data_IF_000468638650
#
_entry.id   IF_000468638650
#
_cell.length_a   1.000
_cell.length_b   1.000
_cell.length_c   1.000
_cell.angle_alpha   90.00
_cell.angle_beta   90.00
_cell.angle_gamma   90.00
#
_symmetry.space_group_name_H-M   'P 1'
#
loop_
_entity.id
_entity.type
_entity.pdbx_description
1 polymer ?
#
# COMPACT_ATOMS: atom_id res chain seq x y z
N UNK A 1 -9.66 -48.98 -17.64
CA UNK A 1 -10.26 -47.50 -17.87
C UNK A 1 -9.60 -46.90 -19.38
N UNK A 2 -10.40 -47.41 -20.26
CA UNK A 2 -10.30 -47.56 -21.67
C UNK A 2 -9.64 -45.80 -22.46
N UNK A 3 -8.59 -45.83 -22.58
CA UNK A 3 -7.98 -44.65 -22.93
C UNK A 3 -8.16 -44.42 -24.27
N UNK A 4 -9.91 -44.03 -25.20
CA UNK A 4 -9.99 -43.51 -26.17
C UNK A 4 -9.02 -42.71 -26.87
N UNK A 5 -7.94 -43.10 -27.75
CA UNK A 5 -6.91 -42.10 -28.23
C UNK A 5 -7.88 -40.96 -28.52
N UNK A 6 -8.16 -39.45 -28.27
CA UNK A 6 -8.52 -38.56 -28.63
C UNK A 6 -8.78 -38.24 -30.56
N UNK A 7 -9.26 -38.42 -30.88
CA UNK A 7 -9.21 -38.05 -32.34
C UNK A 7 -8.50 -36.82 -32.93
N UNK A 8 -8.00 -37.06 -34.11
CA UNK A 8 -6.58 -35.74 -34.01
C UNK A 8 -7.66 -34.64 -34.57
N UNK A 9 -9.04 -34.29 -34.54
CA UNK A 9 -9.83 -33.17 -34.86
C UNK A 9 -10.43 -32.96 -33.25
N UNK A 10 -10.51 -33.84 -32.34
CA UNK A 10 -11.01 -33.34 -30.58
C UNK A 10 -9.27 -33.01 -30.18
N UNK A 11 -8.53 -33.35 -30.28
CA UNK A 11 -7.50 -32.91 -30.00
C UNK A 11 -6.94 -31.17 -29.97
N UNK A 12 -7.18 -31.13 -31.98
CA UNK A 12 -7.04 -29.66 -32.36
C UNK A 12 -8.03 -28.57 -31.32
N UNK A 13 -9.54 -29.40 -31.28
CA UNK A 13 -10.18 -28.29 -30.85
C UNK A 13 -10.20 -28.29 -29.03
N UNK A 14 -9.66 -29.09 -28.42
CA UNK A 14 -9.10 -29.52 -26.79
C UNK A 14 -8.02 -28.52 -27.15
N UNK A 15 -7.43 -28.66 -27.64
CA UNK A 15 -5.95 -27.37 -27.64
C UNK A 15 -6.67 -26.05 -27.99
N UNK A 16 -7.52 -25.60 -28.77
CA UNK A 16 -7.64 -24.20 -29.28
C UNK A 16 -8.39 -24.10 -27.80
N UNK A 17 -9.58 -24.86 -27.31
CA UNK A 17 -10.29 -24.47 -26.28
C UNK A 17 -9.32 -23.89 -24.93
N UNK A 18 -8.30 -25.20 -24.50
CA UNK A 18 -6.78 -24.36 -23.46
C UNK A 18 -6.25 -23.33 -24.05
N UNK A 19 -6.40 -23.09 -25.56
CA UNK A 19 -5.63 -21.68 -25.63
C UNK A 19 -6.27 -20.88 -25.58
N UNK A 20 -7.51 -20.87 -25.92
CA UNK A 20 -8.77 -19.53 -25.84
C UNK A 20 -9.16 -19.44 -24.14
N UNK A 21 -9.05 -20.10 -23.40
CA UNK A 21 -9.29 -20.13 -22.01
C UNK A 21 -7.79 -19.16 -21.57
N UNK A 22 -6.60 -19.92 -21.82
CA UNK A 22 -5.79 -18.76 -21.25
C UNK A 22 -5.37 -18.04 -21.80
N UNK A 23 -6.07 -17.26 -23.36
CA UNK A 23 -6.43 -15.72 -23.84
C UNK A 23 -7.27 -14.83 -22.98
N UNK A 24 -8.70 -15.95 -22.59
CA UNK A 24 -9.29 -15.24 -21.60
C UNK A 24 -8.81 -14.82 -20.25
N UNK A 25 -8.01 -15.77 -19.73
CA UNK A 25 -7.42 -15.23 -18.29
C UNK A 25 -6.53 -14.46 -18.02
N UNK A 26 -6.05 -14.44 -19.63
CA UNK A 26 -4.84 -13.38 -19.74
C UNK A 26 -5.18 -11.70 -19.54
N UNK A 27 -6.57 -11.81 -19.97
CA UNK A 27 -7.56 -10.72 -20.23
C UNK A 27 -8.01 -10.45 -19.20
N UNK A 28 -8.95 -11.18 -18.37
CA UNK A 28 -9.32 -10.66 -17.43
C UNK A 28 -8.27 -10.33 -15.81
N UNK A 29 -7.07 -10.65 -16.27
CA UNK A 29 -6.09 -10.18 -15.08
C UNK A 29 -6.16 -8.55 -15.20
N UNK A 30 -6.23 -7.66 -16.38
CA UNK A 30 -6.47 -6.41 -16.94
C UNK A 30 -7.87 -5.51 -16.52
N UNK A 31 -8.73 -6.13 -16.69
CA UNK A 31 -10.18 -6.01 -16.33
C UNK A 31 -10.48 -5.95 -14.11
N UNK A 32 -9.75 -6.88 -13.72
CA UNK A 32 -9.71 -6.56 -12.42
C UNK A 32 -8.83 -6.04 -12.01
N UNK A 33 -7.15 -5.41 -12.16
CA UNK A 33 -6.47 -4.25 -12.33
C UNK A 33 -6.88 -2.83 -12.20
N UNK A 34 -7.56 -3.00 -13.50
CA UNK A 34 -8.74 -1.46 -13.54
C UNK A 34 -9.55 -1.11 -12.58
N UNK A 35 -10.18 -2.09 -11.85
CA UNK A 35 -11.17 -1.90 -10.44
C UNK A 35 -10.39 -1.70 -9.40
N UNK A 36 -9.27 -1.77 -9.44
CA UNK A 36 -8.14 -1.65 -8.19
C UNK A 36 -7.75 -0.54 -8.91
N UNK A 37 -7.87 0.56 -9.52
CA UNK A 37 -7.36 2.00 -9.73
C UNK A 37 -8.36 2.92 -9.34
N UNK A 38 -9.89 2.32 -9.47
CA UNK A 38 -10.97 3.14 -8.74
C UNK A 38 -10.95 3.17 -7.26
N UNK A 39 -11.01 1.83 -7.07
CA UNK A 39 -10.58 1.75 -5.40
C UNK A 39 -9.37 2.76 -4.93
N UNK A 40 -8.17 2.39 -5.57
CA UNK A 40 -7.50 3.79 -5.15
C UNK A 40 -7.54 4.89 -5.02
N UNK A 41 -8.42 5.36 -5.85
CA UNK A 41 -8.95 6.78 -6.54
C UNK A 41 -9.73 7.57 -5.09
N UNK A 42 -10.70 6.75 -4.99
CA UNK A 42 -11.74 6.25 -3.55
C UNK A 42 -10.86 6.85 -2.50
N UNK A 43 -10.09 5.54 -2.05
CA UNK A 43 -9.00 5.62 -0.98
C UNK A 43 -7.96 7.11 -1.27
N UNK A 44 -7.54 7.29 -2.53
CA UNK A 44 -6.52 8.58 -2.37
C UNK A 44 -7.74 10.67 -2.20
N UNK A 45 -8.77 10.21 -2.94
CA UNK A 45 -9.81 11.05 -2.34
C UNK A 45 -9.79 11.11 -0.66
N UNK A 46 -10.66 9.84 0.37
CA UNK A 46 -10.96 9.81 1.43
C UNK A 46 -9.58 10.40 2.31
N UNK A 47 -8.67 9.84 1.83
CA UNK A 47 -7.39 10.30 2.40
C UNK A 47 -7.28 11.72 2.65
N UNK A 48 -7.60 12.57 1.11
CA UNK A 48 -7.44 14.33 1.21
C UNK A 48 -8.51 14.54 2.37
N UNK A 49 -10.15 14.05 2.10
CA UNK A 49 -10.54 14.21 3.07
C UNK A 49 -10.39 14.26 4.63
N UNK A 50 -9.95 13.51 4.89
CA UNK A 50 -9.19 13.03 6.02
C UNK A 50 -7.82 14.02 6.90
N UNK A 51 -7.21 14.28 6.01
CA UNK A 51 -5.97 15.38 5.89
C UNK A 51 -6.41 16.75 6.29
N UNK A 52 -7.50 17.08 5.44
CA UNK A 52 -8.11 18.18 5.80
C UNK A 52 -9.00 18.62 7.02
N UNK A 53 -9.60 17.50 7.50
CA UNK A 53 -10.43 17.10 8.70
C UNK A 53 -9.24 18.00 9.88
N UNK A 54 -7.98 16.97 9.66
CA UNK A 54 -7.16 16.94 10.94
C UNK A 54 -6.09 18.07 10.88
N UNK A 55 -6.09 18.74 9.81
CA UNK A 55 -5.99 20.32 9.66
C UNK A 55 -6.23 20.99 10.54
N UNK A 56 -7.87 21.18 10.23
CA UNK A 56 -9.16 21.86 11.25
C UNK A 56 -8.75 21.23 12.45
N UNK A 57 -8.50 20.22 12.94
CA UNK A 57 -8.49 19.81 14.41
C UNK A 57 -7.10 20.29 15.09
N UNK A 58 -5.87 20.07 14.45
CA UNK A 58 -4.59 20.39 14.73
C UNK A 58 -4.79 22.39 14.79
N UNK A 59 -5.29 23.04 13.80
CA UNK A 59 -5.74 24.24 14.37
C UNK A 59 -6.43 25.13 15.24
N UNK A 60 -7.71 24.23 15.71
CA UNK A 60 -8.60 24.13 16.45
C UNK A 60 -7.44 24.19 17.70
N UNK A 61 -6.75 22.77 18.01
CA UNK A 61 -6.02 22.20 18.97
C UNK A 61 -4.90 23.19 19.32
N UNK A 62 -4.14 24.28 18.15
CA UNK A 62 -3.20 25.24 18.41
C UNK A 62 -3.50 26.41 19.15
N UNK A 63 -5.32 27.35 18.50
CA UNK A 63 -6.06 28.25 19.32
C UNK A 63 -6.22 27.34 20.69
N UNK A 64 -6.65 26.14 21.11
CA UNK A 64 -6.85 26.37 22.76
C UNK A 64 -5.50 26.09 23.51
N UNK A 65 -4.29 25.98 22.97
CA UNK A 65 -2.96 25.82 23.12
C UNK A 65 -2.52 27.71 23.58
N UNK A 66 -2.80 28.36 22.92
CA UNK A 66 -2.86 30.04 23.15
C UNK A 66 -3.39 30.85 24.14
N UNK A 67 -4.87 29.79 25.18
CA UNK A 67 -5.62 30.34 25.74
C UNK A 67 -5.42 29.77 26.96
N UNK A 68 -5.20 27.91 26.73
CA UNK A 68 -4.50 27.85 28.38
C UNK A 68 -3.32 26.91 28.15
N UNK A 69 -2.04 27.64 27.99
CA UNK A 69 -1.33 27.05 27.57
C UNK A 69 -0.40 25.95 29.19
N UNK A 70 -1.00 26.02 30.07
CA UNK A 70 -0.57 25.11 31.26
C UNK A 70 -0.87 24.31 31.62
N UNK A 71 -2.15 23.36 30.79
CA UNK A 71 -3.07 22.60 31.00
C UNK A 71 -2.86 22.09 29.46
N UNK A 72 -3.02 22.55 28.39
CA UNK A 72 -3.27 22.46 27.53
C UNK A 72 -1.32 21.56 26.73
N UNK A 73 -0.59 22.30 26.97
CA UNK A 73 1.21 21.91 26.46
C UNK A 73 1.12 20.33 26.42
N UNK A 74 1.35 19.60 27.74
CA UNK A 74 1.56 17.86 27.92
C UNK A 74 0.81 17.52 26.35
N UNK A 75 -0.76 17.56 26.22
CA UNK A 75 -1.47 16.75 25.07
C UNK A 75 -1.17 17.43 23.80
N UNK A 76 -0.69 18.68 23.56
CA UNK A 76 -0.06 19.58 22.58
C UNK A 76 1.54 18.94 21.71
N UNK A 77 1.98 18.48 22.82
CA UNK A 77 3.44 18.46 22.69
C UNK A 77 2.93 16.91 22.61
N UNK A 78 2.57 16.33 22.99
CA UNK A 78 2.30 14.37 22.49
C UNK A 78 1.58 14.59 20.84
N UNK A 79 0.53 15.16 20.57
CA UNK A 79 -0.05 15.39 19.51
C UNK A 79 0.70 15.66 18.43
N UNK A 80 1.93 16.95 18.97
CA UNK A 80 3.00 17.32 17.57
C UNK A 80 3.66 15.75 17.46
N UNK A 81 4.19 15.05 18.08
CA UNK A 81 5.02 13.97 18.27
C UNK A 81 4.27 12.76 17.20
N UNK A 82 2.91 12.95 17.31
CA UNK A 82 2.13 11.90 17.12
C UNK A 82 1.57 12.28 15.75
N UNK A 83 1.99 13.71 15.37
CA UNK A 83 1.48 13.98 13.73
C UNK A 83 3.29 13.82 12.97
N UNK A 84 4.43 13.93 13.94
CA UNK A 84 5.62 13.57 13.21
C UNK A 84 6.01 12.34 13.25
N UNK A 85 5.45 11.44 14.01
CA UNK A 85 5.76 10.34 13.38
C UNK A 85 4.94 9.61 12.30
N UNK A 86 3.88 10.00 12.52
CA UNK A 86 2.56 9.55 11.10
C UNK A 86 3.40 10.27 9.55
N UNK A 87 4.23 11.85 9.83
CA UNK A 87 4.83 11.90 8.83
C UNK A 87 5.77 11.06 8.05
N UNK A 88 6.64 10.61 9.17
CA UNK A 88 7.59 9.98 8.86
C UNK A 88 7.19 8.58 7.84
N UNK A 89 6.13 7.62 8.84
CA UNK A 89 5.63 6.50 8.39
C UNK A 89 5.25 6.44 6.98
N UNK A 90 4.07 7.87 6.80
CA UNK A 90 3.94 7.51 5.13
C UNK A 90 4.59 8.04 4.36
N UNK A 91 5.53 9.37 4.46
CA UNK A 91 7.04 9.33 3.50
C UNK A 91 7.61 7.91 3.34
N UNK A 92 7.44 6.99 4.25
CA UNK A 92 8.29 5.73 4.15
C UNK A 92 7.47 4.93 3.27
N UNK A 93 6.33 4.63 3.44
CA UNK A 93 5.50 4.10 2.72
C UNK A 93 5.06 4.15 0.54
N UNK A 94 4.97 6.34 1.06
CA UNK A 94 5.18 6.68 -0.49
C UNK A 94 6.64 6.19 -1.22
N UNK A 95 7.79 6.41 -0.21
CA UNK A 95 9.25 5.85 -1.23
C UNK A 95 9.34 4.24 -1.76
N UNK A 96 8.48 3.75 -0.37
CA UNK A 96 8.45 2.44 -1.03
C UNK A 96 7.64 1.70 -2.22
N UNK A 97 6.68 2.71 -2.30
CA UNK A 97 6.01 2.77 -3.56
C UNK A 97 6.30 2.97 -4.30
N UNK A 98 7.45 4.39 -4.77
CA UNK A 98 7.70 4.58 -5.46
C UNK A 98 9.25 3.87 -6.34
N UNK A 99 9.61 2.94 -5.41
CA UNK A 99 11.04 2.23 -5.40
C UNK A 99 10.21 1.26 -6.52
N UNK A 100 9.20 0.55 -6.00
CA UNK A 100 8.25 -0.60 -6.71
C UNK A 100 7.85 0.48 -8.16
N UNK A 101 7.42 1.06 -7.93
CA UNK A 101 6.75 1.64 -9.49
C UNK A 101 8.64 1.86 -10.94
N UNK A 102 9.57 2.69 -9.88
CA UNK A 102 10.88 2.28 -10.91
C UNK A 102 11.42 1.17 -11.23
N UNK A 103 11.29 0.17 -10.26
CA UNK A 103 11.74 -1.39 -10.36
C UNK A 103 10.35 -1.78 -11.70
N UNK A 104 9.44 -1.60 -11.60
CA UNK A 104 8.51 -2.11 -12.42
C UNK A 104 8.64 -1.30 -13.86
N UNK A 105 8.88 -0.51 -13.91
CA UNK A 105 8.65 0.59 -15.30
C UNK A 105 10.42 0.91 -15.63
N UNK A 106 11.10 0.56 -14.98
CA UNK A 106 12.81 0.59 -15.20
C UNK A 106 13.05 1.85 -15.16
N UNK A 107 12.38 2.73 -14.63
CA UNK A 107 12.70 4.50 -14.70
C UNK A 107 13.37 4.70 -13.49
N UNK A 108 14.21 6.01 -13.69
CA UNK A 108 14.70 6.51 -12.08
C UNK A 108 13.79 6.80 -11.07
N UNK A 109 13.65 6.85 -10.00
CA UNK A 109 12.86 6.94 -8.52
C UNK A 109 12.44 8.21 -8.55
N UNK A 110 12.86 8.99 -9.13
CA UNK A 110 12.58 10.82 -9.75
C UNK A 110 11.28 10.58 -10.89
N UNK A 111 11.83 9.76 -11.67
CA UNK A 111 10.66 9.70 -12.78
C UNK A 111 9.31 8.94 -12.56
N UNK A 112 9.37 7.87 -11.48
CA UNK A 112 8.76 7.03 -10.64
C UNK A 112 7.72 8.16 -9.86
N UNK A 113 8.47 8.71 -8.99
CA UNK A 113 7.69 9.58 -8.61
C UNK A 113 6.27 10.42 -9.08
N UNK A 114 6.73 10.80 -10.52
CA UNK A 114 5.85 11.58 -11.54
C UNK A 114 4.88 10.62 -12.43
N UNK A 115 5.07 9.27 -11.72
CA UNK A 115 3.97 8.48 -12.37
C UNK A 115 2.79 8.28 -11.53
N UNK A 116 1.78 8.44 -12.31
CA UNK A 116 0.03 8.20 -11.53
C UNK A 116 0.13 6.61 -11.88
N UNK A 117 -0.52 6.34 -10.86
CA UNK A 117 -0.59 4.88 -10.93
C UNK A 117 -1.65 4.26 -11.76
N UNK A 118 -2.52 5.20 -12.35
CA UNK A 118 -3.10 5.15 -13.92
C UNK A 118 -2.60 4.78 -14.75
N UNK A 119 -1.47 5.88 -14.78
CA UNK A 119 -0.56 5.55 -16.04
C UNK A 119 0.90 4.06 -16.03
N UNK A 120 0.91 3.34 -14.99
CA UNK A 120 1.78 2.49 -14.94
C UNK A 120 1.24 1.23 -16.37
N UNK A 121 2.45 1.35 -16.97
CA UNK A 121 2.12 0.18 -18.13
C UNK A 121 2.28 -1.25 -18.02
N UNK A 122 2.97 -1.66 -17.00
CA UNK A 122 3.50 -2.81 -16.42
C UNK A 122 3.16 -3.69 -15.66
N UNK A 123 1.52 -3.00 -15.07
CA UNK A 123 0.45 -3.03 -14.43
C UNK A 123 0.47 -4.55 -13.56
N UNK A 124 0.12 -5.40 -14.46
CA UNK A 124 -0.05 -7.03 -14.41
C UNK A 124 1.46 -7.46 -14.10
N UNK A 125 2.44 -7.27 -13.99
CA UNK A 125 3.70 -7.54 -13.59
C UNK A 125 3.50 -8.02 -12.48
N UNK A 126 3.46 -9.04 -11.89
CA UNK A 126 3.50 -9.71 -10.49
C UNK A 126 4.97 -10.20 -10.16
N UNK A 127 6.03 -10.59 -11.13
CA UNK A 127 7.76 -11.11 -10.57
C UNK A 127 8.05 -9.55 -9.84
N UNK A 128 7.93 -8.49 -10.47
CA UNK A 128 8.64 -7.45 -9.71
C UNK A 128 8.18 -7.24 -8.42
N UNK A 129 7.25 -7.02 -7.83
CA UNK A 129 7.08 -6.42 -6.63
C UNK A 129 7.03 -7.47 -5.58
N UNK A 130 6.74 -9.08 -6.48
CA UNK A 130 7.63 -10.56 -6.02
C UNK A 130 8.79 -10.65 -5.01
N UNK A 131 9.71 -9.93 -6.05
CA UNK A 131 11.13 -9.50 -6.06
C UNK A 131 11.39 -9.12 -4.92
N UNK A 132 10.44 -7.94 -5.29
CA UNK A 132 11.53 -6.71 -4.26
C UNK A 132 11.26 -7.23 -2.91
N UNK A 133 9.66 -7.09 -2.43
CA UNK A 133 9.26 -7.82 -1.27
C UNK A 133 9.97 -8.50 -0.49
N UNK A 134 10.14 -10.16 -1.32
CA UNK A 134 10.50 -11.16 -0.32
C UNK A 134 11.94 -11.65 -0.93
N UNK A 135 12.53 -10.93 -1.54
CA UNK A 135 13.85 -11.39 -1.80
C UNK A 135 14.36 -12.13 -2.46
N UNK A 136 15.54 -13.01 -1.61
CA UNK A 136 15.86 -14.60 -2.03
C UNK A 136 15.12 -15.70 -1.14
N UNK A 137 14.63 -15.17 -0.24
CA UNK A 137 14.01 -16.13 1.03
C UNK A 137 12.62 -15.82 0.48
N UNK A 138 11.66 -17.17 0.69
CA UNK A 138 10.41 -17.53 1.09
C UNK A 138 9.25 -17.02 1.78
N UNK A 139 10.48 -16.70 3.02
CA UNK A 139 9.84 -16.02 4.12
C UNK A 139 9.60 -14.73 4.41
N UNK A 140 10.63 -13.82 3.20
CA UNK A 140 10.49 -12.55 2.66
C UNK A 140 11.62 -11.50 3.81
N UNK A 141 12.17 -12.31 4.59
CA UNK A 141 13.44 -11.82 5.59
C UNK A 141 14.40 -11.08 4.51
N UNK A 142 14.35 -11.32 4.00
CA UNK A 142 15.79 -10.73 2.59
C UNK A 142 15.35 -9.71 1.92
N UNK A 143 13.45 -9.59 1.75
CA UNK A 143 13.54 -8.23 0.94
C UNK A 143 12.65 -7.12 1.41
N UNK A 144 12.47 -6.28 1.04
CA UNK A 144 11.50 -5.15 1.75
C UNK A 144 10.51 -5.36 2.82
N UNK A 145 9.99 -6.43 3.30
CA UNK A 145 8.96 -6.95 3.24
C UNK A 145 9.44 -6.58 4.94
N UNK A 146 10.66 -7.18 5.11
CA UNK A 146 10.85 -7.24 6.41
C UNK A 146 11.01 -5.99 7.03
N UNK A 147 11.69 -5.14 6.80
CA UNK A 147 12.17 -3.64 6.85
C UNK A 147 10.62 -2.85 7.30
N UNK A 148 9.55 -2.86 6.20
CA UNK A 148 8.59 -2.53 6.10
C UNK A 148 7.48 -2.90 7.33
N UNK A 149 7.14 -4.40 7.99
CA UNK A 149 6.70 -4.89 8.94
C UNK A 149 7.20 -4.23 10.34
N UNK A 150 8.71 -4.09 10.35
CA UNK A 150 9.66 -3.60 11.40
C UNK A 150 9.43 -2.38 11.93
N UNK A 151 8.56 -1.56 10.33
CA UNK A 151 8.75 -0.06 10.73
C UNK A 151 7.30 0.43 10.75
N UNK A 152 5.95 -0.79 10.50
CA UNK A 152 4.99 -0.85 11.51
C UNK A 152 5.04 -0.72 12.52
N UNK A 153 5.45 -1.88 13.12
CA UNK A 153 5.40 -2.51 14.65
C UNK A 153 5.97 -1.28 15.36
N UNK A 154 7.09 -0.63 14.96
CA UNK A 154 7.63 0.73 15.96
C UNK A 154 6.74 1.63 15.68
N UNK A 155 6.41 2.01 14.81
CA UNK A 155 5.47 3.20 14.72
C UNK A 155 4.02 2.79 15.38
N UNK A 156 3.70 1.81 15.57
CA UNK A 156 2.68 1.21 16.35
C UNK A 156 2.84 1.02 17.98
N UNK A 157 4.15 1.02 18.33
CA UNK A 157 4.53 0.93 19.58
C UNK A 157 5.03 2.35 20.18
N UNK A 158 5.32 3.30 19.41
CA UNK A 158 5.60 4.60 20.02
C UNK A 158 4.11 5.62 19.53
N UNK A 159 3.16 5.29 18.79
CA UNK A 159 2.22 5.80 18.80
C UNK A 159 1.54 5.52 20.13
N UNK A 160 1.56 3.81 20.49
CA UNK A 160 0.59 3.52 21.81
C UNK A 160 1.56 4.55 23.04
N UNK A 161 2.72 4.77 22.77
CA UNK A 161 3.25 5.59 24.14
C UNK A 161 2.95 6.86 24.12
N UNK A 162 2.48 7.61 23.34
CA UNK A 162 1.65 8.52 23.36
C UNK A 162 0.69 8.83 24.26
N UNK A 163 -0.31 7.32 24.15
CA UNK A 163 -1.81 7.31 24.54
C UNK A 163 -1.72 7.34 26.31
N UNK A 164 -2.59 7.62 27.07
CA UNK A 164 -2.44 7.73 28.77
C UNK A 164 -2.82 5.85 28.55
N UNK A 165 -2.03 5.89 29.74
CA UNK A 165 -2.53 3.85 29.97
C UNK A 165 -3.98 3.95 30.35
N UNK A 166 -4.55 4.69 30.71
CA UNK A 166 -6.22 4.69 31.26
C UNK A 166 -6.69 4.41 29.99
N UNK A 167 -6.40 5.11 28.86
CA UNK A 167 -7.04 4.74 27.20
C UNK A 167 -6.70 3.62 26.77
N UNK A 168 -5.76 2.80 26.89
CA UNK A 168 -4.85 1.72 26.58
C UNK A 168 -6.26 0.14 26.30
N UNK A 169 -6.82 0.43 27.33
CA UNK A 169 -8.06 -0.74 27.26
C UNK A 169 -9.23 -0.23 26.37
N UNK A 170 -9.20 0.83 25.44
CA UNK A 170 -10.14 1.04 23.92
C UNK A 170 -9.59 1.18 22.82
N UNK A 171 -7.93 1.17 22.86
CA UNK A 171 -7.24 0.65 21.88
C UNK A 171 -6.58 -0.61 21.14
N UNK A 172 -7.37 -1.83 22.17
CA UNK A 172 -6.66 -3.16 21.63
C UNK A 172 -8.12 -3.74 21.35
#
# INVERSE_FOLDING_TARGET
MSGVKESPRQRMISMMYLVLTALLALNVSKDVINAFLVVNDNIVQTNENLSQKLNDIYADFEKNYQINQVKVKPYWEKAQEAKALSREMVDYVQNVRNELIADTENVSIDSAKLISVKNIKKKDNYLVPTRYFMGSSNDGSDGASKKLKDRIILFRQEMLALVDPRNLQNVN
#
